data_IF_569626025818
#
_entry.id   IF_569626025818
#
_cell.length_a   1.000
_cell.length_b   1.000
_cell.length_c   1.000
_cell.angle_alpha   90.00
_cell.angle_beta   90.00
_cell.angle_gamma   90.00
#
_symmetry.space_group_name_H-M   'P 1'
#
loop_
_entity.id
_entity.type
_entity.pdbx_description
1 polymer ?
#
# COMPACT_ATOMS: atom_id res chain seq x y z
N UNK A 1 -3.24 24.00 33.24
CA UNK A 1 -4.53 24.80 32.89
C UNK A 1 -3.90 25.99 32.35
N UNK A 2 -3.07 27.15 32.57
CA UNK A 2 -2.63 28.10 31.77
C UNK A 2 -2.47 27.92 30.64
N UNK A 3 -1.72 27.11 30.06
CA UNK A 3 -1.12 26.56 28.69
C UNK A 3 -2.34 26.10 27.89
N UNK A 4 -3.34 25.51 28.36
CA UNK A 4 -4.84 25.10 27.86
C UNK A 4 -5.60 26.33 28.06
N UNK A 5 -5.47 27.56 28.38
CA UNK A 5 -6.08 28.55 28.23
C UNK A 5 -5.41 29.93 27.23
N UNK A 6 -3.83 29.95 27.19
CA UNK A 6 -3.23 30.29 26.41
C UNK A 6 -3.55 30.06 24.51
N UNK A 7 -3.31 28.73 24.53
CA UNK A 7 -3.74 28.23 23.30
C UNK A 7 -5.25 28.14 23.14
N UNK A 8 -6.13 27.99 24.07
CA UNK A 8 -7.46 28.32 23.49
C UNK A 8 -7.73 29.91 22.80
N UNK A 9 -7.20 30.47 23.48
CA UNK A 9 -7.16 32.58 23.09
C UNK A 9 -6.50 32.67 21.71
N UNK A 10 -5.25 32.13 21.64
CA UNK A 10 -4.34 32.45 20.76
C UNK A 10 -5.39 31.83 19.50
N UNK A 11 -6.09 30.61 19.68
CA UNK A 11 -6.52 29.94 18.62
C UNK A 11 -7.59 30.46 18.40
N UNK A 12 -8.34 31.24 18.78
CA UNK A 12 -9.78 31.81 18.43
C UNK A 12 -9.15 33.13 18.21
N UNK A 13 -8.51 33.62 18.43
CA UNK A 13 -8.15 35.27 17.37
C UNK A 13 -7.50 34.76 16.27
N UNK A 14 -6.96 33.99 16.34
CA UNK A 14 -6.66 33.35 14.73
C UNK A 14 -7.90 33.05 13.85
N UNK A 15 -8.67 32.48 14.64
CA UNK A 15 -9.51 31.65 13.24
C UNK A 15 -11.08 31.97 13.97
N UNK A 16 -10.98 32.98 15.07
CA UNK A 16 -12.80 32.74 15.13
C UNK A 16 -13.29 31.16 15.98
N UNK A 17 -12.88 30.25 15.60
CA UNK A 17 -13.60 29.28 16.04
C UNK A 17 -12.54 28.89 17.35
N UNK A 18 -13.09 27.39 18.06
CA UNK A 18 -12.65 27.09 18.98
C UNK A 18 -12.45 25.45 18.45
N UNK A 19 -10.60 25.27 18.66
CA UNK A 19 -9.84 24.23 18.33
C UNK A 19 -11.17 22.89 19.42
N UNK A 20 -10.88 21.93 17.86
CA UNK A 20 -11.67 20.32 18.28
C UNK A 20 -10.72 19.72 19.49
N UNK A 21 -11.52 18.94 19.84
CA UNK A 21 -11.17 17.97 20.86
C UNK A 21 -9.64 17.37 21.27
N UNK A 22 -9.34 16.46 19.63
CA UNK A 22 -8.30 16.02 19.39
C UNK A 22 -7.56 16.82 18.81
N UNK A 23 -7.25 17.95 18.32
CA UNK A 23 -6.71 18.76 18.76
C UNK A 23 -5.71 19.68 19.65
N UNK A 24 -6.88 19.94 20.67
CA UNK A 24 -6.26 19.81 21.74
C UNK A 24 -5.59 19.02 22.80
N UNK A 25 -5.82 17.74 22.27
CA UNK A 25 -5.20 16.61 23.16
C UNK A 25 -3.55 16.22 21.94
N UNK A 26 -3.72 16.52 20.76
CA UNK A 26 -2.26 16.38 20.04
C UNK A 26 -1.29 17.23 20.72
N UNK A 27 -2.04 18.95 20.55
CA UNK A 27 -1.15 20.27 20.79
C UNK A 27 -0.42 20.28 22.43
N UNK A 28 -1.12 20.13 23.09
CA UNK A 28 -1.07 20.13 24.40
C UNK A 28 -0.71 18.89 24.96
N UNK A 29 -0.68 17.50 24.38
CA UNK A 29 -0.08 16.38 24.36
C UNK A 29 -0.83 15.81 26.05
N UNK A 30 -1.85 16.32 25.82
CA UNK A 30 -3.07 15.91 27.54
C UNK A 30 -4.14 14.60 26.74
N UNK A 31 -4.29 14.30 27.55
CA UNK A 31 -5.48 13.10 27.21
C UNK A 31 -6.92 13.89 27.40
N UNK A 32 -7.65 12.98 26.69
CA UNK A 32 -9.37 13.68 26.46
C UNK A 32 -9.86 13.71 27.92
N UNK A 33 -9.14 13.06 28.65
CA UNK A 33 -9.88 13.48 30.18
C UNK A 33 -9.01 14.29 30.57
N UNK A 34 -8.00 14.60 30.87
CA UNK A 34 -7.74 15.89 31.24
C UNK A 34 -7.86 17.78 29.92
N UNK A 35 -8.34 16.87 29.13
CA UNK A 35 -8.59 18.47 28.14
C UNK A 35 -10.13 18.75 28.80
N UNK A 36 -10.99 17.44 28.78
CA UNK A 36 -12.33 17.18 29.57
C UNK A 36 -12.19 18.33 31.04
N UNK A 37 -11.50 18.09 31.87
CA UNK A 37 -11.51 18.40 33.21
C UNK A 37 -11.00 20.01 32.95
N UNK A 38 -10.05 20.30 32.18
CA UNK A 38 -9.44 21.54 32.23
C UNK A 38 -10.61 22.80 31.26
N UNK A 39 -11.14 22.10 30.42
CA UNK A 39 -12.29 22.90 30.01
C UNK A 39 -13.35 23.07 30.74
N UNK A 40 -13.80 22.29 31.39
CA UNK A 40 -14.85 22.72 32.56
C UNK A 40 -14.02 23.38 33.65
N UNK A 41 -13.30 23.45 33.85
CA UNK A 41 -12.72 24.59 34.85
C UNK A 41 -12.67 25.74 34.59
N UNK A 42 -12.20 26.00 33.21
CA UNK A 42 -12.16 26.98 32.22
C UNK A 42 -13.97 27.58 32.05
N UNK A 43 -14.68 26.45 31.91
CA UNK A 43 -16.16 27.18 31.98
C UNK A 43 -16.67 28.00 33.26
N UNK A 44 -16.16 27.15 34.26
CA UNK A 44 -16.53 27.25 35.84
C UNK A 44 -16.00 28.77 36.33
N UNK A 45 -15.19 29.32 35.18
CA UNK A 45 -14.37 29.86 36.35
C UNK A 45 -14.39 31.34 35.33
N UNK A 46 -15.76 31.22 34.64
CA UNK A 46 -15.90 32.34 33.43
C UNK A 46 -15.15 32.32 32.36
N UNK A 47 -13.82 31.97 31.60
CA UNK A 47 -13.44 32.81 30.85
C UNK A 47 -13.71 31.73 29.52
N UNK A 48 -14.30 31.05 29.58
CA UNK A 48 -15.24 30.57 28.57
C UNK A 48 -16.73 30.80 28.61
N UNK A 49 -17.37 31.47 29.13
CA UNK A 49 -18.58 32.21 29.39
C UNK A 49 -19.59 32.02 28.07
N UNK A 50 -19.07 32.93 27.03
CA UNK A 50 -19.68 32.96 25.67
C UNK A 50 -19.61 31.85 25.02
N UNK A 51 -18.79 30.62 25.38
CA UNK A 51 -18.93 29.61 24.50
C UNK A 51 -19.27 27.87 25.20
N UNK A 52 -19.94 28.43 26.40
CA UNK A 52 -20.73 27.65 26.97
C UNK A 52 -21.47 26.89 26.56
N UNK A 53 -22.14 27.45 25.52
CA UNK A 53 -23.68 26.43 24.92
C UNK A 53 -22.75 25.83 23.57
N UNK A 54 -21.88 26.16 22.96
CA UNK A 54 -21.21 25.22 22.01
C UNK A 54 -20.38 24.33 22.22
N UNK A 55 -19.46 24.64 23.67
CA UNK A 55 -19.11 23.12 24.08
C UNK A 55 -20.23 22.05 24.99
N UNK A 56 -20.49 21.56 24.21
CA UNK A 56 -21.39 20.06 24.37
C UNK A 56 -21.15 19.24 25.73
N UNK A 57 -20.34 19.69 26.91
CA UNK A 57 -20.05 19.07 27.65
C UNK A 57 -20.91 17.65 27.84
N UNK A 58 -20.30 16.78 27.39
CA UNK A 58 -21.10 15.57 27.38
C UNK A 58 -20.82 15.17 29.27
N UNK A 59 -22.22 14.64 30.03
CA UNK A 59 -22.76 14.48 30.71
C UNK A 59 -20.91 13.68 31.41
N UNK A 60 -20.82 13.37 32.72
CA UNK A 60 -19.33 12.53 33.31
C UNK A 60 -19.91 11.25 33.07
N UNK A 61 -19.73 9.97 32.12
CA UNK A 61 -19.36 8.68 32.26
C UNK A 61 -18.57 8.93 33.39
N UNK A 62 -18.70 7.34 34.27
CA UNK A 62 -17.97 6.89 35.11
C UNK A 62 -16.56 6.81 34.88
N UNK A 63 -15.54 7.43 35.52
CA UNK A 63 -14.03 7.34 35.42
C UNK A 63 -13.97 5.95 35.38
N UNK A 64 -13.71 5.27 34.14
CA UNK A 64 -12.86 4.08 33.81
C UNK A 64 -11.40 3.93 34.03
N UNK A 65 -11.01 3.68 34.98
CA UNK A 65 -9.55 3.88 35.33
C UNK A 65 -8.59 2.98 33.92
N UNK A 66 -8.15 3.58 33.52
CA UNK A 66 -7.41 3.08 31.90
C UNK A 66 -6.86 1.81 32.29
N UNK A 67 -7.19 0.30 32.51
CA UNK A 67 -6.49 -0.80 32.54
C UNK A 67 -5.64 -1.11 30.76
N UNK A 68 -4.72 -1.22 31.09
CA UNK A 68 -3.92 -1.82 29.67
C UNK A 68 -4.79 -2.16 28.66
N UNK A 69 -4.85 -1.35 28.02
CA UNK A 69 -5.39 -1.77 26.04
C UNK A 69 -5.51 -3.41 25.89
N UNK A 70 -4.34 -3.98 26.15
CA UNK A 70 -4.61 -5.88 26.68
C UNK A 70 -6.08 -6.31 27.55
N UNK A 71 -5.88 -5.63 28.55
CA UNK A 71 -7.03 -5.96 29.61
C UNK A 71 -8.17 -5.90 28.84
N UNK A 72 -8.29 -4.22 28.23
CA UNK A 72 -9.64 -4.21 28.10
C UNK A 72 -9.96 -4.98 26.58
N UNK A 73 -9.32 -5.49 26.05
CA UNK A 73 -9.31 -6.47 24.98
C UNK A 73 -9.68 -7.32 25.41
N UNK A 74 -9.12 -8.35 26.18
CA UNK A 74 -9.37 -9.50 27.29
C UNK A 74 -10.93 -9.32 27.37
N UNK A 75 -11.42 -8.38 28.27
CA UNK A 75 -12.55 -8.00 28.93
C UNK A 75 -13.37 -8.53 27.70
N UNK A 76 -13.53 -7.55 26.90
CA UNK A 76 -14.27 -7.49 25.69
C UNK A 76 -14.56 -8.89 25.12
N UNK A 77 -13.25 -9.44 25.12
CA UNK A 77 -13.74 -10.62 24.68
C UNK A 77 -14.50 -11.96 25.51
N UNK A 78 -13.94 -11.83 26.91
CA UNK A 78 -15.02 -12.40 28.22
C UNK A 78 -16.47 -11.95 27.79
N UNK A 79 -17.20 -10.24 27.34
CA UNK A 79 -18.07 -10.05 27.20
C UNK A 79 -19.18 -10.42 26.01
N UNK A 80 -18.06 -10.97 25.14
CA UNK A 80 -18.35 -11.56 24.15
C UNK A 80 -18.86 -12.69 23.93
N UNK A 81 -17.65 -13.54 24.91
CA UNK A 81 -17.61 -15.02 25.44
C UNK A 81 -19.17 -15.00 26.11
N UNK A 82 -19.17 -13.83 27.12
CA UNK A 82 -20.49 -14.30 27.95
C UNK A 82 -21.91 -14.44 27.07
N UNK A 83 -21.58 -12.83 26.39
CA UNK A 83 -23.19 -12.40 25.31
C UNK A 83 -23.38 -13.95 24.19
N UNK A 84 -22.54 -14.74 23.90
CA UNK A 84 -22.21 -15.81 23.02
C UNK A 84 -23.16 -16.93 24.12
N UNK A 85 -22.89 -16.76 25.38
CA UNK A 85 -23.20 -18.06 26.37
C UNK A 85 -24.33 -17.91 27.06
N UNK A 86 -25.11 -16.56 26.73
CA UNK A 86 -26.71 -16.06 27.01
C UNK A 86 -27.25 -16.82 25.86
N UNK A 87 -26.88 -16.60 24.49
CA UNK A 87 -27.73 -17.33 23.73
C UNK A 87 -28.45 -18.75 23.84
N UNK A 88 -29.26 -18.91 24.88
CA UNK A 88 -29.91 -20.22 24.48
C UNK A 88 -30.09 -20.66 23.54
N UNK A 89 -29.17 -22.29 22.84
CA UNK A 89 -29.17 -22.68 21.65
C UNK A 89 -30.66 -23.42 21.89
N UNK A 90 -31.18 -22.69 21.01
CA UNK A 90 -32.38 -23.35 20.26
C UNK A 90 -31.72 -23.97 18.89
N UNK A 91 -31.53 -25.29 18.88
CA UNK A 91 -31.15 -26.01 18.04
C UNK A 91 -29.68 -26.04 18.12
N UNK A 92 -29.27 -27.15 18.76
CA UNK A 92 -27.27 -27.91 18.88
C UNK A 92 -26.75 -27.49 17.39
N UNK A 93 -26.35 -25.84 17.53
CA UNK A 93 -25.85 -26.01 16.20
C UNK A 93 -24.47 -26.71 16.24
N UNK A 94 -24.16 -27.69 15.03
CA UNK A 94 -23.47 -28.58 15.13
C UNK A 94 -21.77 -28.14 15.04
N UNK A 95 -21.00 -27.64 16.06
CA UNK A 95 -20.02 -27.46 16.37
C UNK A 95 -18.92 -27.18 14.39
N UNK A 96 -19.14 -28.11 14.28
CA UNK A 96 -18.57 -28.50 12.75
C UNK A 96 -19.30 -28.11 11.78
N UNK A 97 -20.18 -27.76 11.79
CA UNK A 97 -21.23 -26.84 10.93
C UNK A 97 -20.71 -25.44 11.15
N UNK A 98 -20.63 -24.77 12.06
CA UNK A 98 -19.89 -23.58 12.55
C UNK A 98 -18.95 -23.44 12.25
N UNK A 99 -17.37 -24.31 12.40
CA UNK A 99 -15.98 -24.43 12.21
C UNK A 99 -15.98 -24.28 10.22
N UNK A 100 -16.67 -25.20 9.67
CA UNK A 100 -16.58 -25.20 8.13
C UNK A 100 -17.17 -24.04 7.56
N UNK A 101 -18.73 -22.93 8.01
CA UNK A 101 -19.00 -22.08 7.86
C UNK A 101 -17.45 -20.96 7.67
N UNK A 102 -17.06 -20.36 9.16
CA UNK A 102 -15.54 -20.02 9.34
C UNK A 102 -14.90 -20.07 8.06
N UNK A 103 -14.48 -21.33 7.90
CA UNK A 103 -12.97 -21.88 7.07
C UNK A 103 -13.74 -21.65 5.56
N UNK A 104 -14.81 -21.67 5.21
CA UNK A 104 -15.18 -21.17 3.98
C UNK A 104 -15.69 -19.96 3.69
N UNK A 105 -15.92 -18.62 4.92
CA UNK A 105 -15.84 -17.81 5.12
C UNK A 105 -14.29 -16.96 4.26
N UNK A 106 -13.26 -17.34 5.29
CA UNK A 106 -11.83 -17.11 5.38
C UNK A 106 -11.19 -17.27 3.99
N UNK A 107 -11.98 -18.77 3.58
CA UNK A 107 -11.12 -18.78 2.05
C UNK A 107 -11.13 -17.97 1.01
N UNK A 108 -12.54 -18.12 0.79
CA UNK A 108 -13.45 -16.78 0.28
C UNK A 108 -12.83 -15.75 0.37
N UNK A 109 -12.42 -15.21 1.51
CA UNK A 109 -11.95 -13.41 1.73
C UNK A 109 -10.57 -13.58 1.20
N UNK A 110 -9.60 -14.89 1.44
CA UNK A 110 -8.43 -14.87 0.99
C UNK A 110 -8.57 -14.87 -1.05
N UNK A 111 -9.66 -15.74 -1.00
CA UNK A 111 -9.46 -15.83 -3.01
C UNK A 111 -9.32 -13.90 -3.66
N UNK A 112 -10.30 -13.37 -2.70
CA UNK A 112 -10.88 -12.12 -3.39
C UNK A 112 -9.70 -11.23 -2.87
N UNK A 113 -8.66 -10.93 -1.78
CA UNK A 113 -8.10 -10.61 -1.37
C UNK A 113 -6.76 -10.55 -2.98
N UNK A 114 -6.27 -12.41 -2.88
CA UNK A 114 -5.53 -12.90 -3.99
C UNK A 114 -5.89 -12.38 -5.36
N UNK A 115 -7.32 -12.64 -5.40
CA UNK A 115 -7.20 -12.00 -7.28
C UNK A 115 -7.03 -10.25 -6.86
N UNK A 116 -7.26 -9.74 -5.99
CA UNK A 116 -7.17 -8.12 -6.51
C UNK A 116 -5.99 -8.06 -6.47
N UNK A 117 -4.74 -8.52 -5.57
CA UNK A 117 -3.08 -7.97 -5.84
C UNK A 117 -2.70 -8.33 -7.12
N UNK A 118 -3.37 -9.92 -7.70
CA UNK A 118 -2.74 -10.68 -8.91
C UNK A 118 -3.71 -10.05 -10.32
N UNK A 119 -4.52 -8.98 -10.11
CA UNK A 119 -4.90 -8.24 -11.05
C UNK A 119 -4.13 -7.00 -10.83
N UNK A 120 -3.78 -6.50 -10.11
CA UNK A 120 -2.98 -5.08 -9.63
C UNK A 120 -1.62 -5.41 -10.62
N UNK A 121 -1.28 -6.58 -10.96
CA UNK A 121 -0.11 -6.93 -11.79
C UNK A 121 -0.22 -7.43 -13.10
N UNK A 122 -1.69 -7.73 -13.22
CA UNK A 122 -1.70 -8.39 -14.23
C UNK A 122 -2.08 -7.21 -15.56
N UNK A 123 -2.78 -6.12 -14.94
CA UNK A 123 -3.70 -5.24 -16.14
C UNK A 123 -2.15 -4.21 -16.54
N UNK A 124 -0.75 -4.27 -15.83
CA UNK A 124 -0.06 -3.90 -16.42
C UNK A 124 0.39 -4.21 -17.98
N UNK A 125 0.10 -5.47 -17.96
CA UNK A 125 0.25 -6.09 -19.35
C UNK A 125 -0.79 -6.65 -20.20
N UNK A 126 -2.15 -6.70 -19.59
CA UNK A 126 -3.37 -7.13 -20.52
C UNK A 126 -4.01 -5.91 -19.91
N UNK A 127 -5.15 -6.18 -21.02
CA UNK A 127 -6.64 -5.39 -21.02
C UNK A 127 -7.60 -5.60 -19.83
N UNK A 128 -7.83 -4.71 -18.77
CA UNK A 128 -9.00 -4.69 -17.41
C UNK A 128 -9.85 -6.18 -17.28
N UNK A 129 -10.13 -6.63 -18.49
CA UNK A 129 -11.15 -7.16 -18.43
C UNK A 129 -10.59 -8.65 -18.42
N UNK A 130 -9.19 -8.70 -19.05
CA UNK A 130 -8.33 -10.08 -19.56
C UNK A 130 -7.84 -10.24 -18.06
N UNK A 131 -7.27 -9.16 -17.31
CA UNK A 131 -6.59 -9.24 -16.22
C UNK A 131 -7.46 -9.84 -15.33
N UNK A 132 -8.63 -9.07 -14.89
CA UNK A 132 -9.79 -9.42 -13.81
C UNK A 132 -10.08 -11.45 -14.05
N UNK A 133 -10.17 -11.52 -15.56
CA UNK A 133 -10.73 -13.10 -15.58
C UNK A 133 -9.68 -13.88 -15.88
N UNK A 134 -8.42 -13.23 -16.09
CA UNK A 134 -6.85 -14.61 -15.55
C UNK A 134 -6.60 -14.45 -14.35
N UNK A 135 -6.94 -13.96 -13.44
CA UNK A 135 -6.56 -13.58 -12.42
C UNK A 135 -7.14 -14.43 -11.31
N UNK A 136 -9.13 -14.27 -11.74
CA UNK A 136 -9.68 -14.85 -11.21
C UNK A 136 -9.73 -16.51 -11.39
N UNK A 137 -9.42 -16.68 -12.81
CA UNK A 137 -9.38 -18.08 -13.21
C UNK A 137 -7.97 -18.99 -12.48
N UNK A 138 -7.29 -18.17 -12.52
CA UNK A 138 -5.59 -19.12 -11.45
C UNK A 138 -6.24 -18.75 -10.19
N UNK A 139 -6.86 -18.12 -9.67
CA UNK A 139 -6.90 -18.20 -7.98
C UNK A 139 -7.89 -19.21 -7.60
N UNK A 140 -8.85 -19.46 -8.42
CA UNK A 140 -9.99 -20.02 -8.76
C UNK A 140 -9.78 -21.77 -9.03
N UNK A 141 -8.63 -21.86 -9.71
CA UNK A 141 -8.26 -23.05 -10.49
C UNK A 141 -7.05 -23.28 -8.96
N UNK A 142 -6.24 -22.71 -8.64
CA UNK A 142 -5.29 -23.02 -7.30
C UNK A 142 -6.16 -23.91 -6.56
N UNK A 143 -7.19 -22.88 -5.93
CA UNK A 143 -8.21 -23.68 -4.92
C UNK A 143 -8.81 -24.87 -5.02
N UNK A 144 -9.53 -25.02 -5.91
CA UNK A 144 -10.19 -26.12 -6.37
C UNK A 144 -9.85 -27.33 -7.10
N UNK A 145 -8.62 -27.13 -8.04
CA UNK A 145 -7.75 -28.24 -8.13
C UNK A 145 -7.01 -29.28 -7.30
N UNK A 146 -6.77 -28.90 -5.93
CA UNK A 146 -6.44 -29.86 -5.48
C UNK A 146 -7.78 -30.89 -4.26
N UNK A 147 -9.12 -30.19 -4.25
CA UNK A 147 -10.28 -31.03 -4.38
C UNK A 147 -10.74 -32.07 -5.48
N UNK A 148 -10.63 -31.67 -6.93
CA UNK A 148 -10.80 -32.36 -7.81
C UNK A 148 -10.06 -33.39 -8.07
N UNK A 149 -8.91 -33.40 -7.93
CA UNK A 149 -7.68 -34.67 -7.44
C UNK A 149 -7.95 -35.42 -6.34
N UNK A 150 -8.37 -34.61 -5.24
CA UNK A 150 -8.95 -35.79 -4.31
C UNK A 150 -10.23 -36.54 -4.61
N UNK A 151 -11.01 -36.06 -5.26
CA UNK A 151 -12.25 -36.45 -5.91
C UNK A 151 -12.60 -37.98 -6.93
N UNK A 152 -11.21 -37.41 -7.72
CA UNK A 152 -10.83 -38.65 -8.76
C UNK A 152 -10.02 -39.42 -8.20
N UNK A 153 -8.94 -39.09 -7.34
CA UNK A 153 -8.50 -40.35 -6.31
C UNK A 153 -9.23 -41.41 -5.41
N UNK A 154 -10.48 -41.20 -5.39
CA UNK A 154 -11.39 -41.60 -4.63
C UNK A 154 -12.41 -43.12 -6.07
N UNK A 155 -11.75 -42.83 -6.74
CA UNK A 155 -12.73 -43.61 -7.74
C UNK A 155 -11.70 -44.36 -8.07
N UNK A 156 -10.05 -44.90 -7.45
CA UNK A 156 -9.30 -45.93 -7.71
C UNK A 156 -8.94 -46.72 -8.87
N UNK A 157 -9.42 -45.88 -10.20
CA UNK A 157 -8.92 -46.46 -11.58
C UNK A 157 -7.55 -45.64 -12.23
N UNK A 158 -6.38 -46.78 -12.49
CA UNK A 158 -4.80 -45.94 -12.66
C UNK A 158 -5.28 -44.64 -13.52
N UNK A 159 -6.18 -44.66 -14.73
CA UNK A 159 -6.56 -43.66 -15.83
C UNK A 159 -6.91 -42.47 -14.42
N UNK A 160 -7.20 -42.32 -13.27
CA UNK A 160 -7.83 -41.37 -12.69
C UNK A 160 -6.71 -40.95 -11.75
N UNK A 161 -5.94 -41.63 -11.41
CA UNK A 161 -4.84 -41.51 -10.81
C UNK A 161 -3.94 -40.50 -11.37
N UNK A 162 -3.75 -40.79 -12.78
CA UNK A 162 -2.72 -39.83 -13.27
C UNK A 162 -3.22 -39.12 -13.44
N UNK A 163 -5.05 -38.67 -14.29
CA UNK A 163 -5.28 -37.32 -14.24
C UNK A 163 -5.03 -36.69 -12.99
N UNK A 164 -5.28 -37.28 -11.49
CA UNK A 164 -5.47 -36.55 -10.29
C UNK A 164 -3.32 -35.93 -9.84
N UNK A 165 -2.76 -36.78 -10.57
CA UNK A 165 -1.22 -36.20 -10.22
C UNK A 165 -0.94 -35.06 -11.41
N UNK A 166 -1.70 -35.10 -12.48
CA UNK A 166 -1.46 -34.06 -13.32
C UNK A 166 -1.87 -32.46 -12.37
N UNK A 167 -3.51 -32.38 -12.27
CA UNK A 167 -4.06 -31.70 -11.82
C UNK A 167 -3.17 -31.41 -10.24
N UNK A 168 -2.78 -32.20 -9.32
CA UNK A 168 -1.87 -31.51 -8.46
C UNK A 168 -0.59 -30.79 -8.46
N UNK A 169 -0.04 -31.56 -9.52
CA UNK A 169 1.28 -31.19 -10.07
C UNK A 169 1.48 -29.85 -10.83
N UNK A 170 -0.07 -29.48 -11.72
CA UNK A 170 -0.37 -27.54 -12.76
C UNK A 170 -1.34 -27.09 -11.28
N UNK A 171 -1.23 -27.57 -10.02
CA UNK A 171 -2.03 -26.78 -9.21
C UNK A 171 -1.03 -26.32 -8.17
N UNK A 172 -0.01 -26.97 -8.07
CA UNK A 172 1.49 -26.20 -7.43
C UNK A 172 1.93 -25.30 -8.70
N UNK A 173 2.43 -25.55 -10.03
CA UNK A 173 2.82 -24.87 -10.28
C UNK A 173 1.70 -23.15 -10.51
N UNK A 174 0.50 -23.59 -10.66
CA UNK A 174 0.06 -22.73 -10.92
C UNK A 174 -0.39 -21.94 -8.78
N UNK A 175 -0.12 -22.29 -8.30
CA UNK A 175 0.38 -21.61 -6.47
C UNK A 175 1.33 -20.55 -6.83
N UNK A 176 2.56 -21.62 -6.79
CA UNK A 176 3.85 -20.47 -7.44
C UNK A 176 3.99 -19.40 -8.04
N UNK A 177 3.14 -19.33 -9.08
CA UNK A 177 2.60 -18.12 -9.91
C UNK A 177 2.00 -17.23 -9.52
N UNK A 178 0.47 -17.78 -9.41
CA UNK A 178 -0.06 -17.06 -8.09
C UNK A 178 0.58 -16.37 -6.96
N UNK A 179 1.53 -16.61 -6.49
CA UNK A 179 2.20 -16.15 -5.13
C UNK A 179 3.07 -15.56 -5.89
N UNK A 180 3.72 -15.72 -6.46
CA UNK A 180 4.52 -14.42 -7.76
C UNK A 180 4.05 -13.24 -8.11
N UNK A 181 2.38 -13.10 -8.84
CA UNK A 181 2.08 -12.31 -8.61
C UNK A 181 1.29 -10.97 -7.91
N UNK A 182 0.87 -12.17 -6.63
CA UNK A 182 0.75 -11.38 -5.23
C UNK A 182 0.91 -10.66 -4.93
N UNK A 183 2.70 -10.92 -4.49
CA UNK A 183 4.10 -10.36 -3.89
C UNK A 183 4.52 -9.40 -5.09
N UNK A 184 4.70 -9.43 -6.36
CA UNK A 184 5.04 -8.37 -7.04
C UNK A 184 3.73 -7.30 -6.86
N UNK A 185 2.46 -8.01 -6.64
CA UNK A 185 1.36 -6.60 -6.78
C UNK A 185 1.27 -5.93 -5.57
N UNK A 186 1.90 -6.66 -4.37
CA UNK A 186 1.99 -5.82 -3.31
C UNK A 186 2.90 -4.96 -3.00
N UNK A 187 4.00 -5.31 -3.66
CA UNK A 187 5.14 -4.66 -3.68
C UNK A 187 4.60 -3.44 -4.48
N UNK A 188 4.29 -3.47 -6.00
CA UNK A 188 4.12 -2.17 -6.22
C UNK A 188 3.21 -1.48 -6.05
N UNK A 189 1.91 -1.94 -5.19
CA UNK A 189 0.89 -1.02 -4.47
C UNK A 189 1.67 -0.37 -3.20
N UNK A 190 2.60 -0.80 -2.57
CA UNK A 190 3.25 -0.79 -1.50
C UNK A 190 4.15 1.14 -1.92
N UNK A 191 4.92 0.35 -3.45
CA UNK A 191 6.03 1.67 -3.61
C UNK A 191 5.11 2.83 -4.33
N UNK A 192 4.16 2.83 -4.56
CA UNK A 192 2.78 3.29 -4.76
C UNK A 192 2.28 4.55 -3.65
N UNK A 193 2.23 3.87 -2.75
CA UNK A 193 1.93 4.37 -1.64
C UNK A 193 3.13 5.00 -0.58
N UNK A 194 4.23 4.75 -0.69
CA UNK A 194 4.74 5.15 -0.30
C UNK A 194 5.65 6.34 -1.26
N UNK A 195 5.40 6.31 -2.54
CA UNK A 195 5.76 7.43 -2.83
C UNK A 195 4.67 8.45 -2.78
N UNK A 196 3.09 8.19 -2.89
CA UNK A 196 1.78 9.00 -2.27
C UNK A 196 2.55 9.35 -0.55
N UNK A 197 2.60 8.60 0.30
CA UNK A 197 2.58 9.04 1.60
C UNK A 197 3.81 9.95 2.08
N UNK A 198 4.88 9.77 1.37
CA UNK A 198 6.21 10.09 1.42
C UNK A 198 6.01 11.98 0.97
N UNK A 199 4.98 11.96 0.02
CA UNK A 199 3.97 13.04 -0.20
C UNK A 199 4.04 13.96 0.69
N UNK A 200 3.39 13.54 2.05
CA UNK A 200 2.92 14.26 2.83
C UNK A 200 3.41 14.54 4.30
N UNK A 201 4.49 13.53 4.76
CA UNK A 201 4.67 13.66 5.99
C UNK A 201 6.48 13.68 6.55
N UNK A 202 7.29 14.54 5.35
CA UNK A 202 8.73 15.12 5.66
C UNK A 202 8.84 16.00 4.69
N UNK A 203 8.41 17.15 4.52
CA UNK A 203 9.37 18.37 4.12
C UNK A 203 11.11 18.68 3.89
N UNK A 204 11.73 18.01 4.67
CA UNK A 204 12.87 18.04 5.17
C UNK A 204 13.70 17.58 4.16
N UNK A 205 13.63 16.10 4.62
CA UNK A 205 14.39 14.75 3.42
C UNK A 205 14.02 14.71 1.74
N UNK A 206 12.67 15.63 1.68
CA UNK A 206 12.13 15.27 0.93
C UNK A 206 12.85 16.68 -0.78
N UNK A 207 13.59 17.97 0.08
CA UNK A 207 13.98 18.28 -0.60
C UNK A 207 15.07 18.40 -1.45
N UNK A 208 16.15 17.32 -0.28
CA UNK A 208 17.23 17.01 -1.41
C UNK A 208 17.19 15.53 -1.94
N UNK A 209 16.27 14.66 -1.99
CA UNK A 209 15.88 13.72 -2.73
C UNK A 209 15.39 14.30 -3.76
N UNK A 210 14.31 14.80 -3.99
CA UNK A 210 13.68 15.21 -4.99
C UNK A 210 14.74 16.45 -6.11
N UNK A 211 15.30 17.18 -5.40
CA UNK A 211 15.96 17.90 -5.97
C UNK A 211 17.22 16.80 -6.96
N UNK A 212 18.21 16.05 -5.99
CA UNK A 212 18.72 14.67 -6.54
C UNK A 212 17.79 13.76 -7.81
N UNK A 213 16.70 13.91 -7.74
CA UNK A 213 16.00 13.19 -8.77
C UNK A 213 16.23 13.75 -10.03
N UNK A 214 15.56 15.68 -9.89
CA UNK A 214 15.24 16.51 -10.55
C UNK A 214 17.03 16.68 -11.34
N UNK A 215 18.01 16.59 -10.72
CA UNK A 215 19.27 16.78 -11.39
C UNK A 215 19.16 15.50 -12.20
N UNK A 216 19.23 14.22 -11.58
CA UNK A 216 18.99 12.83 -12.24
C UNK A 216 18.73 13.34 -13.92
N UNK A 217 17.43 13.69 -13.62
CA UNK A 217 16.50 13.30 -14.97
C UNK A 217 17.23 14.67 -16.11
N UNK A 218 17.60 16.22 -15.30
CA UNK A 218 18.83 16.75 -15.94
C UNK A 218 19.71 16.52 -16.36
N UNK A 219 20.64 15.41 -15.79
CA UNK A 219 21.92 14.69 -15.93
C UNK A 219 21.02 13.93 -17.21
N UNK A 220 20.38 12.88 -17.34
CA UNK A 220 20.02 12.46 -18.47
C UNK A 220 19.83 13.00 -19.45
N UNK A 221 18.36 13.96 -19.26
CA UNK A 221 18.23 14.69 -20.41
C UNK A 221 19.91 15.28 -21.06
N UNK A 222 20.62 16.21 -20.04
CA UNK A 222 21.87 16.40 -20.92
C UNK A 222 22.87 14.92 -21.61
N UNK A 223 22.89 14.02 -20.85
CA UNK A 223 23.39 12.89 -21.49
C UNK A 223 23.23 12.32 -22.96
N UNK A 224 21.54 12.56 -23.02
CA UNK A 224 20.97 12.31 -24.57
C UNK A 224 20.74 13.53 -24.87
N UNK A 225 21.17 14.66 -25.13
CA UNK A 225 21.33 15.53 -25.65
C UNK A 225 22.66 15.87 -26.11
N UNK A 226 23.91 15.52 -25.61
CA UNK A 226 25.15 15.50 -25.73
C UNK A 226 25.25 14.65 -26.60
N UNK A 227 24.68 13.13 -26.90
CA UNK A 227 24.93 11.93 -27.32
C UNK A 227 24.38 12.14 -28.92
N UNK A 228 23.17 12.83 -28.79
CA UNK A 228 22.61 13.45 -30.17
C UNK A 228 23.42 14.48 -30.80
N UNK A 229 23.75 14.87 -30.06
CA UNK A 229 24.88 16.00 -30.84
C UNK A 229 25.89 15.76 -31.83
N UNK A 230 26.53 14.77 -30.77
CA UNK A 230 27.74 14.12 -30.97
C UNK A 230 27.47 13.35 -32.45
N UNK A 231 26.42 12.57 -32.52
CA UNK A 231 25.66 11.86 -34.01
C UNK A 231 25.48 12.42 -34.88
N UNK A 232 24.65 13.87 -34.84
CA UNK A 232 24.51 14.71 -35.68
C UNK A 232 26.14 15.26 -36.06
N UNK A 233 26.88 15.72 -35.67
CA UNK A 233 28.40 16.14 -35.80
C UNK A 233 28.97 15.12 -36.84
N UNK A 234 28.63 13.44 -36.50
CA UNK A 234 29.20 12.57 -36.98
C UNK A 234 28.96 12.28 -38.33
N UNK A 235 27.48 12.03 -38.57
CA UNK A 235 26.49 12.38 -39.42
C UNK A 235 27.16 13.84 -40.49
N UNK A 236 27.10 15.05 -39.94
CA UNK A 236 27.33 15.87 -41.06
C UNK A 236 28.84 16.14 -41.62
N UNK A 237 29.94 15.01 -41.01
CA UNK A 237 31.14 14.85 -41.54
C UNK A 237 31.15 13.56 -42.21
N UNK A 238 30.25 12.88 -42.18
CA UNK A 238 29.82 11.68 -43.27
C UNK A 238 29.44 12.45 -44.57
N UNK A 239 28.24 13.64 -44.10
CA UNK A 239 27.46 13.85 -45.62
C UNK A 239 28.65 14.97 -46.23
N UNK A 240 29.61 15.44 -45.81
CA UNK A 240 30.57 16.35 -46.46
C UNK A 240 31.23 15.22 -47.33
N UNK A 241 31.44 13.95 -47.03
CA UNK A 241 32.37 13.32 -48.14
C UNK A 241 31.82 12.45 -48.48
N UNK A 242 30.53 12.74 -48.45
CA UNK A 242 29.42 12.27 -50.52
C UNK A 242 29.04 13.64 -51.12
N UNK A 243 29.08 12.91 -52.19
CA UNK A 243 28.75 13.68 -53.34
C UNK A 243 27.08 14.13 -53.60
N UNK A 244 26.90 15.22 -53.49
CA UNK A 244 26.14 15.86 -53.72
C UNK A 244 25.13 15.74 -55.33
N UNK A 245 23.74 15.22 -54.84
CA UNK A 245 22.91 15.04 -55.93
C UNK A 245 22.72 13.36 -55.77
N UNK A 246 23.60 13.03 -55.26
CA UNK A 246 23.74 11.14 -55.23
C UNK A 246 22.54 10.74 -54.47
N UNK A 247 21.96 9.13 -54.63
CA UNK A 247 20.82 8.87 -53.58
C UNK A 247 21.12 8.57 -52.20
N UNK A 248 22.40 8.27 -52.21
CA UNK A 248 23.72 7.93 -50.98
C UNK A 248 23.00 9.48 -50.22
N UNK A 249 23.46 10.64 -50.78
CA UNK A 249 23.79 11.76 -50.23
C UNK A 249 21.96 12.52 -50.01
N UNK A 250 21.25 11.71 -51.03
CA UNK A 250 19.46 12.41 -50.16
C UNK A 250 18.70 11.32 -49.11
N UNK A 251 19.72 10.50 -49.31
CA UNK A 251 19.52 9.29 -47.82
C UNK A 251 20.02 10.01 -46.75
N UNK A 252 21.22 10.36 -46.97
CA UNK A 252 22.37 11.01 -45.46
C UNK A 252 21.29 12.18 -45.03
N UNK A 253 20.94 12.73 -45.46
CA UNK A 253 19.84 14.42 -45.59
C UNK A 253 18.99 14.02 -44.79
N UNK A 254 18.08 12.94 -45.46
CA UNK A 254 16.97 12.76 -44.58
C UNK A 254 16.97 12.11 -43.39
N UNK A 255 18.06 11.34 -42.93
CA UNK A 255 18.40 10.81 -41.61
C UNK A 255 19.18 12.01 -40.95
N UNK A 256 19.54 13.23 -41.35
CA UNK A 256 20.38 13.99 -40.82
C UNK A 256 19.16 15.01 -40.16
N UNK A 257 18.02 15.07 -41.17
CA UNK A 257 16.98 16.16 -41.01
C UNK A 257 16.33 15.00 -39.72
N UNK A 258 16.16 13.64 -39.59
CA UNK A 258 15.27 13.19 -38.14
C UNK A 258 15.92 13.23 -36.83
N UNK A 259 17.47 13.15 -36.97
CA UNK A 259 18.72 13.50 -35.75
C UNK A 259 18.10 14.71 -35.35
N UNK A 260 18.32 15.92 -36.39
CA UNK A 260 18.35 17.13 -35.89
C UNK A 260 16.82 16.92 -34.93
N UNK A 261 15.78 16.92 -35.77
CA UNK A 261 14.25 17.12 -35.42
C UNK A 261 13.96 16.01 -33.64
N UNK A 262 14.76 14.89 -33.72
CA UNK A 262 15.43 14.21 -32.17
C UNK A 262 15.73 15.18 -31.10
N UNK A 263 17.54 16.37 -31.69
CA UNK A 263 18.02 17.05 -30.75
C UNK A 263 17.31 18.08 -30.23
N UNK A 264 16.11 18.36 -31.30
CA UNK A 264 15.00 19.47 -31.31
C UNK A 264 14.63 19.19 -29.78
N UNK A 265 13.67 17.72 -30.00
CA UNK A 265 12.87 17.33 -28.49
C UNK A 265 13.58 17.30 -27.27
N UNK A 266 14.65 16.70 -27.63
CA UNK A 266 15.78 16.50 -26.57
C UNK A 266 16.06 17.53 -25.62
N UNK A 267 16.41 19.12 -26.39
CA UNK A 267 16.75 20.36 -25.86
C UNK A 267 15.23 20.78 -25.08
N UNK A 268 14.29 20.39 -26.15
CA UNK A 268 13.00 21.05 -25.60
C UNK A 268 12.57 19.97 -24.00
N UNK A 269 13.27 18.74 -23.52
CA UNK A 269 12.89 18.38 -22.83
C UNK A 269 13.92 18.76 -21.52
N UNK A 270 14.99 19.01 -22.19
CA UNK A 270 16.51 19.39 -21.04
C UNK A 270 15.92 21.07 -20.93
N UNK A 271 15.54 21.68 -21.42
CA UNK A 271 14.80 23.01 -20.73
C UNK A 271 13.53 22.83 -20.32
N UNK A 272 12.86 21.73 -20.18
CA UNK A 272 11.52 22.14 -19.33
C UNK A 272 12.24 21.22 -17.51
N UNK A 273 13.13 20.39 -17.61
CA UNK A 273 13.92 19.52 -16.44
C UNK A 273 14.56 20.64 -15.65
N UNK A 274 15.44 21.82 -16.64
CA UNK A 274 16.18 22.92 -16.33
C UNK A 274 15.06 23.82 -15.29
N UNK A 275 14.10 24.02 -15.75
CA UNK A 275 13.13 24.92 -15.56
C UNK A 275 12.41 24.26 -14.27
N UNK A 276 12.11 22.77 -14.47
CA UNK A 276 11.83 22.40 -12.76
C UNK A 276 12.55 22.47 -11.58
N UNK A 277 13.83 21.73 -11.96
CA UNK A 277 14.76 22.60 -10.89
C UNK A 277 14.88 23.92 -10.44
N UNK A 278 14.44 24.93 -11.21
CA UNK A 278 14.95 26.27 -10.79
C UNK A 278 13.55 26.82 -9.72
N UNK A 279 12.55 26.47 -10.51
CA UNK A 279 11.45 26.42 -10.01
C UNK A 279 11.20 26.09 -8.16
N UNK A 280 11.75 24.36 -8.37
CA UNK A 280 11.75 24.28 -7.00
C UNK A 280 13.04 24.94 -5.91
N UNK A 281 13.97 25.63 -6.76
CA UNK A 281 15.01 26.29 -6.04
C UNK A 281 14.24 27.83 -5.49
N UNK A 282 13.48 28.03 -6.32
CA UNK A 282 12.92 29.19 -5.78
C UNK A 282 11.82 29.53 -4.60
N UNK A 283 11.23 28.04 -4.31
CA UNK A 283 10.22 28.52 -3.43
C UNK A 283 11.02 28.64 -1.69
N UNK A 284 9.98 29.19 -0.96
CA UNK A 284 10.52 30.01 0.18
C UNK A 284 10.99 28.84 1.15
N UNK A 285 9.99 27.97 1.34
CA UNK A 285 10.53 26.61 2.43
C UNK A 285 11.69 26.28 2.42
N UNK A 286 12.60 26.15 2.10
CA UNK A 286 13.56 25.15 1.39
C UNK A 286 14.18 25.00 2.84
N UNK A 287 14.72 26.35 3.77
CA UNK A 287 15.22 26.05 4.68
C UNK A 287 15.06 26.29 5.83
N UNK A 288 14.82 25.10 6.61
CA UNK A 288 14.96 25.08 8.32
C UNK A 288 13.73 24.19 8.74
N UNK A 289 14.21 23.29 9.18
CA UNK A 289 14.17 22.74 10.90
C UNK A 289 14.88 21.57 10.72
N UNK A 290 15.60 21.60 11.83
CA UNK A 290 15.93 19.85 12.52
C UNK A 290 14.73 19.47 13.47
N UNK A 291 14.09 18.44 12.76
CA UNK A 291 13.20 17.86 13.71
C UNK A 291 13.76 15.91 13.66
N UNK A 292 13.72 15.94 15.30
CA UNK A 292 13.96 14.52 15.58
C UNK A 292 13.18 13.54 15.14
N UNK A 293 13.72 12.91 14.41
CA UNK A 293 14.13 11.37 13.67
C UNK A 293 12.86 10.07 14.24
N UNK A 294 12.07 10.26 14.40
CA UNK A 294 11.28 9.24 15.10
C UNK A 294 11.59 7.74 14.28
N UNK A 295 12.81 6.73 14.90
CA UNK A 295 12.96 5.76 14.23
C UNK A 295 11.80 4.69 13.70
N UNK A 296 11.08 4.21 12.29
CA UNK A 296 10.65 3.82 12.02
C UNK A 296 10.93 1.81 12.61
N UNK A 297 9.47 1.30 12.75
CA UNK A 297 9.70 0.10 12.70
C UNK A 297 10.90 -0.85 11.80
N UNK A 298 10.81 -0.39 10.53
CA UNK A 298 11.25 -1.21 9.72
C UNK A 298 12.81 -0.63 9.60
N UNK A 299 12.85 0.44 9.90
CA UNK A 299 14.29 1.14 10.54
C UNK A 299 15.17 0.16 11.38
N UNK A 300 14.26 0.14 13.05
CA UNK A 300 14.61 -0.87 13.96
C UNK A 300 14.68 -1.75 13.24
N UNK A 301 13.97 -2.63 12.93
CA UNK A 301 14.55 -4.12 11.97
C UNK A 301 15.28 -4.01 11.42
N UNK A 302 15.50 -3.25 10.43
CA UNK A 302 16.80 -3.26 9.49
C UNK A 302 18.25 -3.11 10.09
N UNK A 303 18.20 -2.57 11.62
CA UNK A 303 19.37 -2.29 12.15
C UNK A 303 19.67 -3.34 12.79
N UNK A 304 18.45 -4.41 13.49
CA UNK A 304 18.64 -5.73 14.10
C UNK A 304 18.90 -6.63 13.61
N UNK A 305 18.66 -6.62 12.49
CA UNK A 305 18.81 -7.66 11.55
C UNK A 305 20.02 -7.75 10.43
N UNK A 306 20.62 -6.41 10.58
CA UNK A 306 21.54 -5.78 9.79
C UNK A 306 20.96 -5.65 7.83
N UNK A 307 19.91 -5.83 7.63
CA UNK A 307 19.34 -6.22 6.47
C UNK A 307 19.48 -4.97 6.36
N UNK A 308 19.29 -4.23 4.58
CA UNK A 308 18.52 -3.15 4.04
C UNK A 308 16.98 -3.29 4.29
N UNK A 309 16.82 -2.09 4.96
CA UNK A 309 15.27 -1.58 5.24
C UNK A 309 14.14 -1.91 3.84
N UNK A 310 14.63 -1.93 2.96
CA UNK A 310 13.50 -2.83 1.51
C UNK A 310 13.47 -3.98 1.80
N UNK A 311 14.66 -4.81 2.44
CA UNK A 311 14.73 -6.18 2.07
C UNK A 311 13.66 -6.66 3.54
N UNK A 312 13.90 -5.76 4.75
CA UNK A 312 13.30 -6.37 5.97
C UNK A 312 11.64 -5.76 5.41
N UNK A 313 10.86 -4.63 4.64
CA UNK A 313 9.93 -4.38 4.38
C UNK A 313 9.36 -5.50 3.38
N UNK A 314 10.55 -5.91 2.41
CA UNK A 314 9.72 -6.99 1.45
C UNK A 314 9.58 -8.36 1.79
N UNK A 315 10.47 -8.78 3.24
CA UNK A 315 9.71 -9.90 3.67
C UNK A 315 8.99 -10.24 4.48
N UNK A 316 8.49 -9.01 5.28
CA UNK A 316 7.08 -8.50 5.83
C UNK A 316 5.81 -8.57 5.02
N UNK A 317 5.89 -8.31 4.07
CA UNK A 317 5.32 -8.35 3.30
C UNK A 317 4.89 -9.80 2.46
N UNK A 318 5.91 -10.37 2.04
CA UNK A 318 5.81 -11.38 1.61
C UNK A 318 5.23 -12.86 1.73
N UNK A 319 5.70 -12.62 3.81
CA UNK A 319 4.75 -13.64 4.73
C UNK A 319 3.37 -14.13 4.43
N UNK A 320 2.81 -12.59 4.75
CA UNK A 320 1.43 -12.38 4.23
C UNK A 320 0.93 -12.92 3.27
N UNK A 321 1.03 -12.23 2.14
CA UNK A 321 0.65 -12.79 0.82
C UNK A 321 1.30 -14.44 0.37
N UNK A 322 1.89 -14.99 0.52
CA UNK A 322 1.94 -16.85 0.85
C UNK A 322 1.04 -16.87 1.67
N UNK A 323 1.16 -16.46 2.63
CA UNK A 323 -0.33 -16.95 3.96
C UNK A 323 -1.50 -16.82 3.01
N UNK A 324 -1.82 -16.04 2.46
CA UNK A 324 -3.38 -15.91 1.64
C UNK A 324 -3.27 -16.86 0.71
N UNK A 325 -2.34 -17.09 0.03
CA UNK A 325 -2.68 -17.88 -1.39
C UNK A 325 -2.21 -19.40 -0.83
N UNK A 326 -2.04 -19.71 0.74
CA UNK A 326 -1.84 -21.15 0.89
C UNK A 326 -3.15 -21.60 1.89
N UNK A 327 -3.29 -20.31 2.51
CA UNK A 327 -5.10 -20.45 3.12
C UNK A 327 -6.25 -20.88 1.95
N UNK A 328 -6.49 -20.05 1.11
CA UNK A 328 -7.37 -20.12 0.40
C UNK A 328 -7.77 -21.75 0.03
N UNK A 329 -6.96 -22.73 -0.71
CA UNK A 329 -6.81 -23.42 -0.82
C UNK A 329 -7.11 -24.41 0.34
N UNK A 330 -6.48 -24.72 1.67
CA UNK A 330 -6.07 -25.55 2.93
C UNK A 330 -8.21 -24.74 3.42
N UNK A 331 -8.26 -23.79 3.51
CA UNK A 331 -9.63 -23.49 4.25
C UNK A 331 -10.67 -23.99 3.30
N UNK A 332 -10.78 -24.18 2.08
CA UNK A 332 -11.96 -24.46 0.78
C UNK A 332 -11.39 -26.44 1.44
N UNK A 333 -10.36 -26.77 1.10
CA UNK A 333 -10.38 -28.39 1.43
C UNK A 333 -10.83 -28.73 2.48
N UNK A 334 -10.66 -27.81 3.53
CA UNK A 334 -11.26 -28.52 4.72
C UNK A 334 -12.72 -27.93 4.86
N UNK A 335 -13.65 -27.27 4.29
CA UNK A 335 -14.55 -26.55 4.66
C UNK A 335 -15.45 -27.64 3.25
N UNK A 336 -14.91 -28.07 2.42
CA UNK A 336 -15.37 -29.28 0.71
C UNK A 336 -15.54 -30.60 1.31
N UNK A 337 -14.10 -31.15 2.09
CA UNK A 337 -13.54 -32.17 2.75
C UNK A 337 -14.51 -32.98 3.73
N UNK A 338 -15.00 -31.99 4.35
CA UNK A 338 -15.86 -31.96 5.66
C UNK A 338 -17.28 -32.22 5.32
N UNK A 339 -17.59 -32.18 3.97
CA UNK A 339 -19.08 -32.11 3.48
C UNK A 339 -19.43 -33.61 3.00
N UNK A 340 -18.43 -34.35 2.11
CA UNK A 340 -18.92 -35.92 2.27
C UNK A 340 -18.50 -37.01 3.15
N UNK A 341 -18.69 -36.39 4.37
CA UNK A 341 -18.52 -37.52 5.80
C UNK A 341 -19.70 -37.25 6.50
N UNK A 342 -20.89 -36.85 6.24
CA UNK A 342 -22.09 -37.26 6.37
C UNK A 342 -22.71 -38.58 6.09
N UNK A 343 -21.86 -39.25 5.15
CA UNK A 343 -23.09 -40.10 4.39
C UNK A 343 -22.14 -41.48 3.55
N UNK A 344 -21.29 -41.96 4.60
CA UNK A 344 -21.06 -43.21 4.31
C UNK A 344 -21.06 -43.71 6.15
#
# INVERSE_FOLDING_TARGET
MEKLKSFLTDYHARTGELPGRALLCHELKLTLAEVNAGLRELVADGTLKEFAGRLRLAKPGPVVKEKSSAQGFLDNLRKVSAGISKLKPRGKLDTGVLVRWILFAVAVIAMIISTGYSYAWLVQFLDPVRAVLLAAAVVVYVTFAPEGAALLLRRRAVSTVVLASLLVVTALAALVFSMAMTVIGQYNGMTDILATQGAETSTASRDVATLDVLRAEERSAQAATDGLQREVGLQQDAMARLEAGTPAHGAATRQLGALQDRLYYAGKRLTAAREKVLAYLSRPDAVTTAEVRREDFYTFASRETGMGRGVVEFILYLIPALFMDIIAPLGMFVALGMIGRKEA
#
